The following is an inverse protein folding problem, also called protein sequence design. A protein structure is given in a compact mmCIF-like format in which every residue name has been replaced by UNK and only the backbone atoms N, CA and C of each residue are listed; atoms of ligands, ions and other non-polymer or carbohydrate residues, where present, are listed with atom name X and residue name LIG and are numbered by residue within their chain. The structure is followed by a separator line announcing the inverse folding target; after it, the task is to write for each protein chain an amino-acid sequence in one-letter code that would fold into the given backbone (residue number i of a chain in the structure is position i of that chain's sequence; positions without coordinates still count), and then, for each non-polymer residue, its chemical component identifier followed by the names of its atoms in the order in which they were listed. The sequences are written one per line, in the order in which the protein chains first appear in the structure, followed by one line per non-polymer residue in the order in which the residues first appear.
data_IF_321911821802
#
_entry.id   IF_321911821802
#
_cell.length_a   1.000
_cell.length_b   1.000
_cell.length_c   1.000
_cell.angle_alpha   90.00
_cell.angle_beta   90.00
_cell.angle_gamma   90.00
#
_symmetry.space_group_name_H-M   'P 1'
#
loop_
_entity.id
_entity.type
_entity.pdbx_description
1 polymer ?
#
# COMPACT_ATOMS: atom_id res chain seq x y z
N UNK A 1 0.36 24.33 4.68
CA UNK A 1 0.34 24.39 2.85
C UNK A 1 0.86 23.54 2.51
N UNK A 2 1.02 21.88 2.95
CA UNK A 2 1.91 21.08 2.84
C UNK A 2 0.92 20.08 1.92
N UNK A 3 1.35 19.03 0.54
CA UNK A 3 0.73 18.05 -0.17
C UNK A 3 1.32 17.13 0.44
N UNK A 4 0.47 16.05 0.76
CA UNK A 4 1.14 14.94 0.58
C UNK A 4 0.70 13.21 -0.36
N UNK A 5 2.24 12.72 -1.29
CA UNK A 5 2.08 11.66 -2.08
C UNK A 5 2.66 10.63 -1.25
N UNK A 6 2.47 9.90 -2.47
CA UNK A 6 3.04 8.34 -1.85
C UNK A 6 4.15 8.07 -3.15
N UNK A 7 5.04 7.31 -2.71
CA UNK A 7 6.28 6.99 -3.69
C UNK A 7 6.18 5.25 -3.42
N UNK A 8 5.97 4.47 -4.40
CA UNK A 8 6.23 3.23 -4.58
C UNK A 8 7.33 2.98 -5.09
N UNK A 9 8.58 2.65 -4.63
CA UNK A 9 9.52 1.77 -5.66
C UNK A 9 9.37 0.71 -5.39
N UNK A 10 8.92 -0.25 -7.01
CA UNK A 10 8.29 -1.12 -7.44
C UNK A 10 9.68 -2.37 -7.26
N UNK A 11 10.93 -1.81 -7.11
CA UNK A 11 12.42 -2.69 -7.47
C UNK A 11 13.25 -1.90 -6.25
N UNK A 12 12.57 -1.25 -4.73
CA UNK A 12 13.95 -1.41 -4.28
C UNK A 12 14.80 -2.45 -3.65
N UNK A 13 16.33 -2.57 -3.82
CA UNK A 13 16.84 -3.41 -3.66
C UNK A 13 17.73 -2.71 -2.15
N UNK A 14 16.77 -3.01 -1.03
CA UNK A 14 16.67 -3.09 0.21
C UNK A 14 17.68 -4.81 0.91
N UNK A 15 18.81 -4.87 0.90
CA UNK A 15 19.28 -6.30 1.31
C UNK A 15 19.24 -7.89 0.26
N UNK A 16 19.32 -6.95 -0.90
CA UNK A 16 19.28 -8.05 -2.10
C UNK A 16 18.20 -9.20 -2.40
N UNK A 17 17.02 -8.66 -1.85
CA UNK A 17 16.12 -9.30 -2.26
C UNK A 17 14.64 -8.05 -2.79
N UNK A 18 14.40 -7.99 -4.24
CA UNK A 18 13.44 -7.25 -4.60
C UNK A 18 11.83 -7.29 -4.14
N UNK A 19 11.74 -6.92 -3.04
CA UNK A 19 10.66 -6.73 -2.30
C UNK A 19 9.43 -5.43 -2.31
N UNK A 20 10.23 -4.22 -3.24
CA UNK A 20 9.72 -3.16 -3.16
C UNK A 20 9.41 -2.64 -1.96
N UNK A 21 9.40 -1.68 -1.63
CA UNK A 21 9.19 -0.48 -0.48
C UNK A 21 8.11 0.56 -0.84
N UNK A 22 7.11 0.87 -0.36
CA UNK A 22 5.91 1.90 -0.03
C UNK A 22 6.61 3.04 1.12
N UNK A 23 7.03 4.54 0.50
CA UNK A 23 7.02 5.76 1.26
C UNK A 23 5.98 6.48 1.26
N UNK A 24 5.81 7.13 1.77
CA UNK A 24 4.64 8.17 2.30
C UNK A 24 5.37 9.46 2.79
N UNK A 25 5.21 10.74 1.90
CA UNK A 25 5.99 11.93 1.64
C UNK A 25 4.90 13.21 2.37
N UNK A 26 5.53 13.90 3.44
CA UNK A 26 5.04 16.10 3.43
C UNK A 26 5.70 16.09 2.50
N UNK A 27 5.51 17.27 1.69
CA UNK A 27 6.51 18.16 1.06
C UNK A 27 5.66 19.31 1.41
N UNK A 28 7.21 19.86 1.37
CA UNK A 28 7.04 21.73 2.43
C UNK A 28 7.85 22.54 1.27
N UNK A 29 7.57 22.69 0.15
CA UNK A 29 8.24 23.70 -0.94
C UNK A 29 9.14 23.07 -1.70
N UNK A 30 10.37 22.86 -1.45
CA UNK A 30 11.34 21.55 -1.93
C UNK A 30 12.13 21.00 -1.01
N UNK A 31 11.48 20.55 0.33
CA UNK A 31 11.92 19.27 1.64
C UNK A 31 10.54 18.36 1.19
N UNK A 32 11.45 17.07 1.24
CA UNK A 32 10.16 16.32 1.86
C UNK A 32 10.76 15.31 3.05
N UNK A 33 9.19 15.34 4.05
CA UNK A 33 9.51 14.96 4.95
C UNK A 33 9.07 12.97 5.49
N UNK A 34 9.56 12.12 5.50
CA UNK A 34 8.74 10.87 5.51
C UNK A 34 7.45 10.81 6.54
N UNK A 35 6.10 10.07 6.34
CA UNK A 35 5.71 9.96 7.20
C UNK A 35 5.16 9.00 7.32
N UNK A 36 5.55 8.37 8.83
CA UNK A 36 5.98 7.04 9.09
C UNK A 36 6.71 6.09 8.76
N UNK A 37 6.35 4.92 9.24
CA UNK A 37 7.08 3.70 8.88
C UNK A 37 7.32 3.65 7.44
N UNK A 38 8.73 3.28 6.28
CA UNK A 38 8.67 2.44 5.47
C UNK A 38 7.95 1.47 5.28
N UNK A 39 7.55 0.93 4.34
CA UNK A 39 6.28 -0.17 4.00
C UNK A 39 7.23 -1.37 2.99
N UNK A 40 7.72 -2.16 3.60
CA UNK A 40 8.08 -3.60 2.79
C UNK A 40 7.42 -4.36 2.20
N UNK A 41 7.72 -4.84 1.03
CA UNK A 41 7.00 -6.14 0.58
C UNK A 41 7.80 -7.43 1.04
N UNK A 42 6.95 -8.68 0.63
CA UNK A 42 7.26 -9.80 0.67
C UNK A 42 8.51 -10.18 -0.42
N UNK A 43 9.24 -10.81 0.36
CA UNK A 43 10.41 -11.37 -0.66
C UNK A 43 9.84 -11.91 -2.47
N UNK A 44 10.14 -11.40 -3.59
CA UNK A 44 9.97 -11.60 -4.98
C UNK A 44 8.78 -11.03 -5.50
N UNK A 45 7.69 -9.95 -4.45
CA UNK A 45 6.69 -9.49 -4.83
C UNK A 45 6.86 -7.80 -5.41
N UNK A 46 6.42 -7.89 -6.46
CA UNK A 46 6.50 -6.31 -6.35
C UNK A 46 5.13 -5.32 -5.15
N UNK A 47 5.53 -4.68 -4.77
CA UNK A 47 4.32 -3.75 -4.03
C UNK A 47 4.08 -2.34 -4.20
N UNK A 48 2.62 -2.21 -4.50
CA UNK A 48 1.83 -1.22 -4.95
C UNK A 48 1.20 -0.46 -4.03
N UNK A 49 1.27 0.96 -4.17
CA UNK A 49 0.72 1.68 -2.55
C UNK A 49 -0.25 2.81 -3.13
N UNK A 50 -1.05 2.94 -2.68
CA UNK A 50 -2.16 3.91 -3.11
C UNK A 50 -2.75 5.09 -1.92
N UNK A 51 -2.69 6.00 -1.90
CA UNK A 51 -3.35 7.01 -0.72
C UNK A 51 -4.55 8.10 -0.98
N UNK A 52 -5.17 7.84 0.15
CA UNK A 52 -6.26 8.49 -0.16
C UNK A 52 -5.98 10.50 0.41
N UNK A 53 -6.89 11.44 -0.99
CA UNK A 53 -6.77 12.38 -0.78
C UNK A 53 -6.26 13.35 0.40
N UNK A 54 -7.19 12.73 1.51
CA UNK A 54 -6.90 13.24 2.82
C UNK A 54 -5.24 12.55 3.24
N UNK A 55 -5.02 11.97 2.75
CA UNK A 55 -3.60 11.13 3.47
C UNK A 55 -3.24 10.91 4.61
N UNK A 56 -4.45 10.06 4.86
CA UNK A 56 -4.88 9.18 6.44
C UNK A 56 -5.14 7.48 6.15
N UNK A 57 -5.63 7.39 4.94
CA UNK A 57 -5.36 6.20 4.64
C UNK A 57 -4.21 5.77 2.99
N UNK A 58 -3.78 4.56 3.35
CA UNK A 58 -2.85 3.44 2.41
C UNK A 58 -3.21 2.45 2.27
N UNK A 59 -3.86 2.18 0.75
CA UNK A 59 -3.86 1.08 0.58
C UNK A 59 -2.67 0.61 -0.14
N UNK A 60 -2.23 -0.88 0.27
CA UNK A 60 -0.76 -1.68 -0.23
C UNK A 60 -1.27 -2.90 -0.92
N UNK A 61 -0.78 -3.60 -2.33
CA UNK A 61 -1.57 -4.19 -2.91
C UNK A 61 -0.25 -4.83 -3.41
N UNK A 62 0.05 -6.39 -3.29
CA UNK A 62 1.05 -7.08 -3.50
C UNK A 62 0.06 -8.47 -4.90
N UNK A 63 0.30 -8.13 -5.88
CA UNK A 63 -1.05 -8.95 -6.57
C UNK A 63 -0.31 -10.21 -7.23
N UNK A 64 1.21 -10.32 -7.24
CA UNK A 64 1.61 -11.49 -7.65
C UNK A 64 2.08 -12.66 -6.33
N UNK A 65 1.53 -12.10 -5.20
CA UNK A 65 1.59 -13.08 -3.63
C UNK A 65 1.22 -14.23 -3.99
N UNK A 66 1.68 -15.86 -4.23
CA UNK A 66 1.51 -16.62 -4.23
C UNK A 66 0.95 -17.36 -2.92
N UNK A 67 -0.52 -18.51 -2.61
CA UNK A 67 -0.58 -18.48 -1.72
C UNK A 67 -0.69 -20.22 -1.49
N UNK A 68 -0.16 -21.16 -0.82
CA UNK A 68 -0.51 -22.42 -0.62
C UNK A 68 -0.27 -23.02 -1.79
N UNK A 69 0.38 -23.06 -2.93
CA UNK A 69 0.59 -23.43 -4.33
C UNK A 69 -0.76 -22.88 -5.06
N UNK A 70 -1.13 -21.89 -4.82
CA UNK A 70 -2.34 -20.89 -5.63
C UNK A 70 -1.54 -19.32 -5.94
N UNK A 71 -0.96 -20.17 -7.26
CA UNK A 71 -0.26 -18.80 -8.26
C UNK A 71 -0.97 -17.46 -8.43
N UNK A 72 -0.50 -16.55 -7.74
CA UNK A 72 -0.38 -14.78 -8.08
C UNK A 72 -1.79 -14.62 -7.79
N UNK A 73 -2.15 -14.75 -6.21
CA UNK A 73 -3.71 -14.91 -6.15
C UNK A 73 -3.75 -13.07 -5.92
N UNK A 74 -2.96 -12.95 -5.32
CA UNK A 74 -2.68 -11.37 -4.65
C UNK A 74 -3.40 -10.95 -3.63
N UNK A 75 -3.07 -9.67 -3.05
CA UNK A 75 -3.42 -9.44 -1.88
C UNK A 75 -3.48 -7.80 -1.56
N UNK A 76 -5.06 -7.46 -0.88
CA UNK A 76 -4.54 -6.24 -0.38
C UNK A 76 -4.96 -6.34 1.00
N UNK A 77 -4.25 -4.79 1.55
CA UNK A 77 -4.10 -4.52 3.03
C UNK A 77 -3.92 -2.99 3.18
N UNK A 78 -5.17 -2.71 3.66
CA UNK A 78 -5.59 -1.10 4.44
C UNK A 78 -4.80 -1.12 5.59
N UNK A 79 -3.83 0.93 5.69
CA UNK A 79 -3.53 0.99 6.79
C UNK A 79 -4.63 2.25 6.74
N UNK A 80 -4.37 2.81 8.18
CA UNK A 80 -4.53 4.13 8.49
C UNK A 80 -3.03 4.66 9.39
N UNK A 81 -3.31 6.11 9.05
CA UNK A 81 -2.09 7.02 9.77
C UNK A 81 -2.47 7.38 11.20
N UNK A 82 -1.91 6.92 12.37
CA UNK A 82 -2.23 7.29 13.33
C UNK A 82 -1.78 8.55 13.89
N UNK A 83 -2.73 9.35 14.14
CA UNK A 83 -2.19 10.84 14.52
C UNK A 83 -1.17 10.90 15.68
N UNK A 84 -0.06 10.99 15.29
CA UNK A 84 1.56 11.36 16.61
C UNK A 84 0.77 12.45 17.17
N UNK A 85 0.16 13.62 16.36
CA UNK A 85 0.24 15.04 17.01
C UNK A 85 -0.46 15.39 18.46
N UNK A 86 -0.61 14.36 18.85
CA UNK A 86 -1.26 14.21 20.38
C UNK A 86 -0.58 13.86 21.28
N UNK A 87 0.88 13.67 21.21
CA UNK A 87 1.91 12.95 22.16
C UNK A 87 2.63 14.41 21.97
N UNK A 88 3.55 14.94 22.66
CA UNK A 88 4.33 15.97 22.88
C UNK A 88 5.64 14.99 22.89
N UNK A 89 5.78 14.19 22.30
CA UNK A 89 6.99 13.17 22.16
C UNK A 89 7.35 12.76 20.88
N UNK A 90 8.49 13.40 20.18
CA UNK A 90 8.49 12.85 19.23
C UNK A 90 9.25 11.47 19.05
N UNK A 91 8.56 10.43 18.91
CA UNK A 91 9.12 9.11 19.07
C UNK A 91 8.98 8.80 17.72
N UNK A 92 10.77 9.23 17.11
CA UNK A 92 11.45 8.61 15.95
C UNK A 92 11.28 6.90 15.22
N UNK A 93 10.28 6.30 16.56
CA UNK A 93 10.62 4.77 16.32
C UNK A 93 8.72 4.10 16.40
N UNK A 94 7.66 4.98 16.98
CA UNK A 94 6.27 4.84 16.76
C UNK A 94 5.82 4.33 15.48
N UNK A 95 5.34 2.95 14.63
CA UNK A 95 4.79 3.07 13.42
C UNK A 95 3.07 3.34 13.58
N UNK A 96 3.38 4.51 12.62
CA UNK A 96 2.29 5.34 12.17
C UNK A 96 1.25 4.41 11.60
N UNK A 97 1.50 3.91 10.29
CA UNK A 97 0.76 3.27 9.74
C UNK A 97 0.36 1.97 10.44
N UNK A 98 -0.60 1.36 10.68
CA UNK A 98 -1.36 0.70 11.13
C UNK A 98 -2.33 0.30 10.33
N UNK A 99 -2.41 -1.17 10.23
CA UNK A 99 -3.27 -1.77 9.44
C UNK A 99 -4.24 -1.57 9.92
N UNK A 100 -5.79 -1.67 9.41
CA UNK A 100 -7.14 -1.46 9.68
C UNK A 100 -7.94 -2.89 8.84
N UNK A 101 -8.84 -3.91 9.53
CA UNK A 101 -9.67 -4.54 8.97
C UNK A 101 -8.87 -5.64 8.45
N UNK A 102 -9.62 -6.40 7.88
CA UNK A 102 -9.04 -7.85 7.53
C UNK A 102 -8.24 -7.96 6.33
N UNK A 103 -7.37 -8.27 5.60
CA UNK A 103 -6.51 -8.54 4.42
C UNK A 103 -7.18 -9.37 3.53
N UNK A 104 -7.73 -8.07 2.54
CA UNK A 104 -8.62 -8.78 1.27
C UNK A 104 -7.61 -9.41 0.66
N UNK A 105 -8.12 -10.62 -0.48
CA UNK A 105 -7.96 -12.02 -1.66
C UNK A 105 -7.93 -11.97 -2.31
N UNK A 106 -7.39 -12.10 -3.55
CA UNK A 106 -7.98 -12.33 -4.77
C UNK A 106 -8.44 -13.80 -4.92
N UNK A 107 -8.74 -14.37 -6.18
CA UNK A 107 -8.95 -15.44 -6.41
C UNK A 107 -7.81 -16.04 -7.23
N UNK A 108 -7.59 -17.40 -7.77
CA UNK A 108 -6.27 -17.85 -8.19
C UNK A 108 -5.96 -17.16 -8.90
N UNK A 109 -4.55 -16.93 -9.55
CA UNK A 109 -4.51 -16.05 -10.69
C UNK A 109 -4.90 -14.69 -10.74
N UNK A 110 -6.06 -14.36 -10.22
CA UNK A 110 -6.67 -13.53 -10.23
C UNK A 110 -5.91 -11.60 -10.42
N UNK A 111 -4.37 -11.79 -9.51
CA UNK A 111 -3.58 -11.09 -9.70
C UNK A 111 -4.25 -9.42 -9.17
N UNK A 112 -4.81 -10.09 -7.87
CA UNK A 112 -5.86 -8.68 -6.97
C UNK A 112 -5.17 -8.06 -6.41
N UNK A 113 -5.28 -6.72 -6.91
CA UNK A 113 -4.49 -5.55 -6.16
C UNK A 113 -3.75 -4.81 -7.19
N UNK A 114 -3.58 -5.46 -8.42
CA UNK A 114 -3.08 -4.82 -9.55
C UNK A 114 -3.08 -3.76 -9.78
N UNK A 115 -4.29 -3.34 -9.84
CA UNK A 115 -4.96 -1.79 -10.09
C UNK A 115 -5.54 -1.48 -8.54
N UNK A 116 -5.36 -0.48 -8.11
CA UNK A 116 -6.41 0.35 -6.91
C UNK A 116 -6.36 1.46 -6.86
N UNK A 117 -7.83 2.36 -6.12
CA UNK A 117 -7.73 3.89 -6.09
C UNK A 117 -8.50 4.03 -4.89
N UNK A 118 -8.41 4.79 -3.68
CA UNK A 118 -8.81 5.45 -2.78
C UNK A 118 -10.25 6.43 -2.97
N UNK A 119 -11.29 6.80 -2.50
CA UNK A 119 -11.42 7.73 -2.13
C UNK A 119 -10.68 8.74 -1.83
N UNK A 120 -11.15 9.98 -2.03
CA UNK A 120 -10.45 11.47 -1.38
C UNK A 120 -10.88 11.29 0.68
N UNK A 121 -11.44 10.62 1.00
CA UNK A 121 -11.19 11.03 2.26
C UNK A 121 -10.55 9.01 3.26
N UNK A 122 -10.51 7.91 1.89
CA UNK A 122 -10.33 6.60 1.87
C UNK A 122 -10.95 5.33 2.70
N UNK A 123 -12.76 5.86 2.63
CA UNK A 123 -13.70 5.06 2.91
C UNK A 123 -13.85 3.94 2.45
N UNK A 124 -13.92 4.26 0.73
CA UNK A 124 -13.95 3.52 -0.33
C UNK A 124 -12.74 3.36 -1.15
N UNK A 125 -12.34 2.01 -1.31
CA UNK A 125 -11.46 1.49 -1.93
C UNK A 125 -11.86 0.51 -3.12
N UNK A 126 -11.19 0.67 -4.31
CA UNK A 126 -11.67 0.21 -5.59
C UNK A 126 -10.52 -0.47 -6.18
N UNK A 127 -10.67 -2.06 -6.38
CA UNK A 127 -9.52 -2.97 -5.96
C UNK A 127 -9.92 -3.65 -7.46
N UNK A 128 -8.97 -3.69 -8.22
CA UNK A 128 -8.91 -4.52 -9.40
C UNK A 128 -8.06 -5.56 -10.02
N UNK A 129 -8.70 -6.71 -10.23
CA UNK A 129 -7.66 -7.93 -10.79
C UNK A 129 -8.01 -8.25 -12.55
N UNK A 130 -6.79 -8.16 -12.88
CA UNK A 130 -7.14 -7.71 -14.33
C UNK A 130 -6.97 -9.26 -15.17
N UNK A 131 -6.84 -10.36 -14.36
CA UNK A 131 -6.67 -12.03 -14.82
C UNK A 131 -8.20 -12.49 -14.76
N UNK A 132 -9.03 -11.93 -13.65
CA UNK A 132 -10.11 -12.88 -14.01
C UNK A 132 -10.28 -14.02 -14.43
N UNK A 133 -10.98 -14.78 -13.57
CA UNK A 133 -11.06 -16.35 -14.40
C UNK A 133 -11.79 -16.30 -15.90
N UNK A 134 -12.08 -15.24 -16.08
CA UNK A 134 -13.34 -15.22 -17.34
C UNK A 134 -12.73 -14.53 -17.94
N UNK A 135 -11.27 -13.50 -18.79
CA UNK A 135 -10.70 -12.96 -19.01
C UNK A 135 -11.26 -11.88 -19.26
N UNK A 136 -12.13 -11.43 -18.26
CA UNK A 136 -12.41 -9.71 -17.98
C UNK A 136 -12.20 -9.53 -17.12
N UNK A 137 -11.19 -8.70 -16.60
CA UNK A 137 -10.84 -7.93 -15.30
C UNK A 137 -12.41 -7.00 -14.53
N UNK A 138 -12.09 -7.43 -13.16
CA UNK A 138 -13.21 -7.18 -12.70
C UNK A 138 -12.88 -6.05 -11.48
N UNK A 139 -13.59 -5.38 -11.11
CA UNK A 139 -13.60 -4.57 -10.12
C UNK A 139 -14.27 -4.48 -8.97
N UNK A 140 -13.52 -4.72 -7.85
CA UNK A 140 -14.38 -5.34 -6.53
C UNK A 140 -14.40 -4.21 -5.58
#
# INVERSE_FOLDING_TARGET
DASRFVVSALESNVGGQTSGAVRVYDVYGDYFSQVGQTMYGSTEDELRGVLSNNGRRLALGKPWLDYNGDSNRGEVRVYELRDTRLRGRTLQEEQQWTSIGNTLRGERKDRFGHHMELSYDGSILAVGSPVGDDKRGNIR
#
